data_IF_158398373826
#
_entry.id   IF_158398373826
#
_cell.length_a   1.000
_cell.length_b   1.000
_cell.length_c   1.000
_cell.angle_alpha   90.00
_cell.angle_beta   90.00
_cell.angle_gamma   90.00
#
_symmetry.space_group_name_H-M   'P 1'
#
loop_
_entity.id
_entity.type
_entity.pdbx_description
1 polymer ?
#
# COMPACT_ATOMS: atom_id res chain seq x y z
N UNK A 1 -3.57 16.24 5.96
CA UNK A 1 -4.28 14.80 5.57
C UNK A 1 -3.73 13.68 5.34
N UNK A 2 -4.44 12.69 5.38
CA UNK A 2 -4.38 10.92 5.11
C UNK A 2 -4.76 10.81 4.16
N UNK A 3 -4.20 10.01 3.44
CA UNK A 3 -4.92 9.45 1.97
C UNK A 3 -5.45 7.98 2.56
N UNK A 4 -5.89 7.68 3.78
CA UNK A 4 -6.50 6.67 3.70
C UNK A 4 -8.33 6.91 3.82
N UNK A 5 -8.92 7.98 3.37
CA UNK A 5 -9.94 7.93 3.04
C UNK A 5 -10.19 7.49 1.81
N UNK A 6 -9.70 7.55 0.76
CA UNK A 6 -9.40 7.43 -0.80
C UNK A 6 -9.65 6.57 -0.94
N UNK A 7 -8.55 6.10 -0.11
CA UNK A 7 -8.18 4.08 -0.47
C UNK A 7 -9.12 3.38 0.12
N UNK A 8 -9.48 3.76 1.49
CA UNK A 8 -10.60 2.72 2.27
C UNK A 8 -11.86 3.12 1.15
N UNK A 9 -12.40 4.02 0.73
CA UNK A 9 -13.63 3.89 0.18
C UNK A 9 -13.46 3.53 -1.23
N UNK A 10 -12.13 3.71 -2.02
CA UNK A 10 -12.06 2.16 -3.59
C UNK A 10 -12.17 0.77 -2.50
N UNK A 11 -11.56 0.54 -1.55
CA UNK A 11 -11.44 -0.43 -1.45
C UNK A 11 -13.41 -1.07 -1.14
N UNK A 12 -13.75 -0.11 -0.64
CA UNK A 12 -15.57 -0.30 -0.19
C UNK A 12 -16.01 -0.45 -1.38
N UNK A 13 -15.92 0.10 -2.68
CA UNK A 13 -16.45 0.02 -4.06
C UNK A 13 -15.50 -1.03 -4.49
N UNK A 14 -14.88 -1.67 -4.65
CA UNK A 14 -14.11 -2.61 -4.68
C UNK A 14 -13.28 -3.61 -3.46
N UNK A 15 -14.85 -3.95 -2.93
CA UNK A 15 -14.17 -5.19 -1.85
C UNK A 15 -13.35 -6.65 -2.18
N UNK A 16 -12.24 -6.85 -1.38
CA UNK A 16 -11.37 -7.85 -1.68
C UNK A 16 -11.96 -9.46 -0.44
N UNK A 17 -12.11 -10.23 -1.01
CA UNK A 17 -12.80 -11.34 -0.52
C UNK A 17 -11.96 -12.01 0.63
N UNK A 18 -11.48 -12.32 1.94
CA UNK A 18 -11.06 -12.59 3.00
C UNK A 18 -9.73 -12.15 3.38
N UNK A 19 -9.76 -10.62 3.44
CA UNK A 19 -8.57 -9.56 3.33
C UNK A 19 -8.35 -9.86 4.36
N UNK A 20 -6.70 -9.86 4.47
CA UNK A 20 -5.84 -9.43 5.63
C UNK A 20 -4.80 -8.19 5.10
N UNK A 21 -4.68 -6.93 6.05
CA UNK A 21 -4.04 -6.09 5.75
C UNK A 21 -2.56 -6.86 6.52
N UNK A 22 -1.27 -5.88 5.74
CA UNK A 22 -0.10 -5.99 6.11
C UNK A 22 0.69 -4.93 6.25
N UNK A 23 1.34 -4.77 7.45
CA UNK A 23 2.53 -3.75 7.22
C UNK A 23 3.85 -4.50 7.17
N UNK A 24 4.44 -3.54 5.96
CA UNK A 24 5.66 -4.36 5.34
C UNK A 24 6.71 -4.33 6.50
N UNK A 25 6.79 -3.60 7.38
CA UNK A 25 8.03 -3.17 8.33
C UNK A 25 6.74 -2.97 9.81
N UNK A 26 7.80 -2.80 10.88
CA UNK A 26 7.12 -2.51 12.49
C UNK A 26 6.69 -1.21 11.90
N UNK A 27 7.87 -0.30 11.31
CA UNK A 27 7.16 1.50 11.52
C UNK A 27 5.84 1.54 10.99
N UNK A 28 5.31 0.58 10.25
CA UNK A 28 4.15 1.20 9.47
C UNK A 28 2.88 0.18 10.05
N UNK A 29 3.07 -0.45 10.90
CA UNK A 29 2.12 -1.04 11.85
C UNK A 29 1.28 -0.29 12.18
N UNK A 30 1.02 0.75 12.81
CA UNK A 30 -0.16 1.77 13.39
C UNK A 30 -1.21 2.15 12.42
N UNK A 31 -0.67 2.70 11.04
CA UNK A 31 -0.79 2.74 9.52
C UNK A 31 -1.43 1.63 9.36
N UNK A 32 -0.88 0.28 8.59
CA UNK A 32 -1.75 -0.89 8.71
C UNK A 32 -3.03 -1.42 9.54
N UNK A 33 -2.78 -1.29 10.56
CA UNK A 33 -3.60 -1.31 11.72
C UNK A 33 -5.22 -0.34 11.48
N UNK A 34 -4.46 0.83 11.54
CA UNK A 34 -5.82 1.79 10.99
C UNK A 34 -6.57 1.72 10.03
N UNK A 35 -5.68 0.68 8.65
CA UNK A 35 -6.45 0.41 7.58
C UNK A 35 -7.02 -0.70 7.72
N UNK A 36 -6.56 -1.82 8.65
CA UNK A 36 -7.27 -3.29 8.96
C UNK A 36 -8.78 -2.66 9.27
N UNK A 37 -8.66 -1.64 10.55
CA UNK A 37 -9.65 -1.42 11.39
C UNK A 37 -11.50 -1.00 10.68
N UNK A 38 -10.77 -0.10 9.57
CA UNK A 38 -11.82 0.50 8.17
C UNK A 38 -12.10 -0.52 6.97
N UNK A 39 -11.47 -1.30 7.22
CA UNK A 39 -11.59 -2.51 6.11
C UNK A 39 -11.94 -3.33 6.54
N UNK A 40 -12.37 -3.50 8.15
CA UNK A 40 -13.00 -5.04 8.58
C UNK A 40 -12.04 -6.52 8.37
N UNK A 41 -10.84 -6.05 8.13
CA UNK A 41 -9.88 -7.10 7.69
C UNK A 41 -9.21 -7.61 9.12
N UNK A 42 -8.53 -8.78 9.23
CA UNK A 42 -7.01 -9.05 9.92
C UNK A 42 -5.90 -8.19 9.71
N UNK A 43 -4.96 -8.21 10.62
CA UNK A 43 -3.74 -7.74 10.51
C UNK A 43 -2.35 -8.64 10.68
N UNK A 44 -1.44 -8.43 9.22
CA UNK A 44 -0.59 -9.33 9.80
C UNK A 44 0.70 -8.06 9.99
N UNK A 45 2.27 -8.47 9.88
CA UNK A 45 3.16 -7.78 10.38
C UNK A 45 4.44 -8.31 9.92
N UNK A 46 5.02 -7.90 9.05
CA UNK A 46 6.27 -8.04 8.43
C UNK A 46 7.62 -7.74 9.51
N UNK A 47 8.09 -8.58 10.04
CA UNK A 47 9.47 -8.38 10.79
C UNK A 47 10.71 -8.77 10.60
N UNK A 48 11.50 -7.81 9.85
CA UNK A 48 12.71 -7.78 8.78
C UNK A 48 13.53 -7.64 9.80
N UNK A 49 14.62 -8.94 10.23
CA UNK A 49 15.53 -9.45 10.96
C UNK A 49 16.67 -9.70 9.88
N UNK A 50 17.78 -8.32 10.81
CA UNK A 50 19.01 -9.16 10.23
C UNK A 50 19.65 -9.89 11.10
N UNK A 51 19.81 -11.41 10.35
CA UNK A 51 21.01 -11.74 11.44
C UNK A 51 22.19 -11.56 11.43
N UNK A 52 22.83 -11.22 10.28
CA UNK A 52 24.26 -10.06 10.05
C UNK A 52 24.45 -9.60 9.00
N UNK A 53 25.48 -8.62 9.04
CA UNK A 53 25.73 -7.73 8.29
C UNK A 53 26.20 -8.57 6.69
N UNK A 54 25.79 -8.43 5.38
CA UNK A 54 25.74 -9.06 4.04
C UNK A 54 24.47 -10.09 4.16
N UNK A 55 24.36 -11.01 4.55
CA UNK A 55 23.83 -12.12 5.05
C UNK A 55 22.13 -11.98 4.35
N UNK A 56 21.07 -13.06 3.42
CA UNK A 56 19.99 -12.53 3.06
C UNK A 56 19.05 -12.15 3.99
N UNK A 57 18.05 -10.69 4.01
CA UNK A 57 16.95 -10.70 4.73
C UNK A 57 16.03 -11.80 4.91
N UNK A 58 16.03 -12.11 6.39
CA UNK A 58 15.24 -12.98 6.74
C UNK A 58 13.57 -12.21 6.90
N UNK A 59 12.09 -12.84 6.17
CA UNK A 59 10.87 -11.90 6.84
C UNK A 59 10.40 -12.65 7.84
N UNK A 60 10.42 -12.28 8.52
CA UNK A 60 9.13 -13.10 9.24
C UNK A 60 7.73 -12.71 9.46
N UNK A 61 6.60 -13.35 9.39
CA UNK A 61 5.65 -13.10 8.93
C UNK A 61 4.21 -13.46 10.48
N UNK A 62 4.31 -11.93 11.26
CA UNK A 62 3.35 -11.93 12.15
C UNK A 62 1.95 -12.01 12.00
N UNK A 63 0.93 -13.26 11.98
CA UNK A 63 -0.39 -13.20 11.54
C UNK A 63 -0.48 -14.50 10.37
N UNK A 64 -1.36 -14.76 10.39
CA UNK A 64 -2.06 -15.80 9.69
C UNK A 64 -2.49 -15.34 7.45
N UNK A 65 -1.48 -15.40 7.19
CA UNK A 65 -1.80 -14.83 5.97
C UNK A 65 -2.11 -16.46 4.76
N UNK A 66 -2.03 -17.48 5.02
CA UNK A 66 -2.25 -18.60 4.34
C UNK A 66 -3.70 -18.71 3.83
N UNK A 67 -3.94 -18.87 2.35
CA UNK A 67 -5.17 -18.46 1.70
C UNK A 67 -5.58 -17.34 1.70
N UNK A 68 -5.19 -16.24 2.04
CA UNK A 68 -5.96 -15.02 2.13
C UNK A 68 -5.56 -14.03 1.43
N UNK A 69 -6.12 -13.01 1.16
CA UNK A 69 -5.99 -11.90 -0.03
C UNK A 69 -5.10 -10.95 1.03
N UNK A 70 -3.73 -10.48 0.20
CA UNK A 70 -3.20 -9.44 1.36
C UNK A 70 -3.27 -8.45 0.75
N UNK A 71 -3.31 -7.20 1.90
CA UNK A 71 -2.75 -5.87 0.98
C UNK A 71 -1.94 -5.22 1.28
N UNK A 72 -0.92 -5.23 1.01
CA UNK A 72 0.31 -4.26 1.87
C UNK A 72 0.04 -2.61 1.87
N UNK A 73 0.31 -2.00 3.09
CA UNK A 73 -0.21 -0.58 3.23
C UNK A 73 1.11 -0.07 3.45
N UNK A 74 1.62 1.01 3.09
CA UNK A 74 2.87 1.81 3.24
C UNK A 74 2.61 3.36 2.84
N UNK A 75 3.27 4.38 3.48
CA UNK A 75 2.63 6.11 2.84
C UNK A 75 3.57 6.12 1.79
N UNK A 76 4.61 5.01 1.31
CA UNK A 76 5.47 5.33 0.24
C UNK A 76 5.93 3.97 -0.28
N UNK A 77 6.23 4.15 -2.23
CA UNK A 77 7.27 3.27 -2.39
C UNK A 77 7.91 4.13 -3.22
N UNK A 78 9.85 3.67 -2.94
CA UNK A 78 10.62 4.19 -3.41
C UNK A 78 10.98 3.57 -4.83
N UNK A 79 11.85 2.27 -4.37
CA UNK A 79 12.33 1.53 -5.27
C UNK A 79 11.66 0.26 -5.58
N UNK A 80 10.97 0.25 -4.94
CA UNK A 80 9.80 -0.98 -4.90
C UNK A 80 10.33 -2.22 -4.29
N UNK A 81 12.00 -2.39 -4.31
CA UNK A 81 12.38 -3.40 -3.46
C UNK A 81 11.87 -3.87 -2.30
N UNK A 82 11.92 -3.37 -1.49
CA UNK A 82 10.79 -3.91 0.12
C UNK A 82 9.69 -4.15 -0.35
N UNK A 83 8.84 -3.86 -1.37
CA UNK A 83 7.49 -4.29 -0.90
C UNK A 83 7.38 -5.43 -1.91
N UNK A 84 8.59 -5.67 -3.06
CA UNK A 84 8.14 -7.06 -3.68
C UNK A 84 9.43 -7.98 -2.83
N UNK A 85 9.95 -8.15 -1.88
CA UNK A 85 10.35 -9.06 -0.80
C UNK A 85 9.65 -8.84 0.10
N UNK A 86 8.23 -8.01 0.26
CA UNK A 86 7.24 -8.70 1.11
C UNK A 86 6.44 -9.35 0.27
N UNK A 87 5.75 -9.01 -0.82
CA UNK A 87 4.67 -9.93 -1.65
C UNK A 87 5.77 -10.92 -1.39
N UNK A 88 6.85 -11.35 -2.22
CA UNK A 88 7.82 -12.48 -2.34
C UNK A 88 7.47 -13.42 -0.77
N UNK A 89 7.63 -13.04 0.57
CA UNK A 89 7.38 -13.68 1.70
C UNK A 89 6.00 -14.09 2.17
N UNK A 90 4.87 -13.15 1.76
CA UNK A 90 3.62 -13.65 2.04
C UNK A 90 2.89 -14.63 0.82
N UNK A 91 3.29 -14.70 -0.20
CA UNK A 91 3.52 -15.55 -1.48
C UNK A 91 3.83 -17.57 -1.37
N UNK A 92 5.46 -16.97 -0.35
CA UNK A 92 6.38 -18.55 0.41
C UNK A 92 5.56 -19.11 1.80
N UNK A 93 4.48 -17.73 2.44
CA UNK A 93 3.68 -17.96 3.22
C UNK A 93 2.49 -18.67 2.86
N UNK A 94 1.86 -18.58 1.55
CA UNK A 94 0.61 -19.42 1.10
C UNK A 94 -0.60 -18.13 1.22
N UNK A 95 -0.05 -16.91 1.07
CA UNK A 95 -0.86 -15.63 0.63
C UNK A 95 -1.46 -15.78 -0.91
N UNK A 96 -3.05 -15.76 -1.51
CA UNK A 96 -3.42 -16.11 -2.47
C UNK A 96 -3.29 -14.91 -3.04
N UNK A 97 -3.72 -14.12 -2.90
CA UNK A 97 -3.58 -12.58 -4.39
C UNK A 97 -2.53 -11.43 -2.96
N UNK A 98 -1.92 -11.02 -3.79
CA UNK A 98 -1.21 -9.93 -2.85
C UNK A 98 -1.07 -7.80 -3.28
N UNK A 99 -1.60 -7.48 -3.23
CA UNK A 99 -1.83 -5.83 -3.51
C UNK A 99 -1.14 -5.04 -2.55
N UNK A 100 -0.66 -4.02 -2.66
CA UNK A 100 -0.01 -2.89 -1.94
C UNK A 100 -0.99 -1.64 -2.55
N UNK A 101 -0.68 -0.46 -1.17
CA UNK A 101 -1.28 0.85 -1.34
C UNK A 101 -0.13 1.73 -0.83
N UNK A 102 0.00 2.91 -1.55
CA UNK A 102 0.67 4.12 -0.58
C UNK A 102 -0.15 5.02 -1.56
N UNK A 103 0.83 5.98 -0.50
CA UNK A 103 0.24 7.59 -0.46
C UNK A 103 0.92 7.74 -1.73
N UNK A 104 2.65 7.92 -1.40
CA UNK A 104 3.33 8.19 -2.60
C UNK A 104 3.81 7.44 -3.66
N UNK A 105 3.61 6.73 -4.83
CA UNK A 105 4.60 6.05 -5.32
C UNK A 105 5.27 7.07 -6.33
N UNK A 106 6.83 7.20 -5.34
CA UNK A 106 8.17 7.96 -5.94
C UNK A 106 8.30 6.81 -6.81
N UNK A 107 8.48 5.61 -7.02
CA UNK A 107 8.18 4.71 -7.98
C UNK A 107 10.09 4.63 -8.77
N UNK A 108 10.93 5.36 -8.15
CA UNK A 108 12.33 5.63 -8.96
C UNK A 108 13.23 4.24 -9.20
N UNK A 109 13.66 4.40 -10.15
CA UNK A 109 15.03 3.53 -10.62
C UNK A 109 14.50 1.89 -10.90
N UNK A 110 14.72 1.07 -10.63
CA UNK A 110 13.75 -0.04 -11.20
C UNK A 110 12.45 -0.57 -10.32
N UNK A 111 11.78 0.61 -9.69
CA UNK A 111 10.54 0.14 -9.03
C UNK A 111 9.72 0.04 -10.29
N UNK A 112 9.70 0.26 -11.16
CA UNK A 112 8.74 -0.38 -12.46
C UNK A 112 9.30 -1.57 -13.02
N UNK A 113 10.12 -2.48 -13.28
CA UNK A 113 10.53 -3.43 -13.28
C UNK A 113 10.48 -4.45 -12.67
N UNK A 114 10.94 -4.14 -10.81
CA UNK A 114 10.39 -4.84 -9.84
C UNK A 114 8.91 -5.07 -9.74
N UNK A 115 8.28 -4.35 -9.90
CA UNK A 115 6.90 -4.23 -9.49
C UNK A 115 6.35 -5.70 -10.69
N UNK A 116 6.43 -5.24 -11.56
CA UNK A 116 6.77 -5.90 -13.37
C UNK A 116 6.85 -7.24 -12.97
N UNK A 117 8.12 -8.02 -12.01
CA UNK A 117 8.52 -9.02 -12.09
C UNK A 117 8.32 -9.59 -10.23
N UNK A 118 7.41 -8.74 -9.74
CA UNK A 118 6.94 -9.72 -8.67
C UNK A 118 5.79 -10.03 -8.59
N UNK A 119 5.08 -10.99 -7.06
CA UNK A 119 4.03 -11.10 -6.59
C UNK A 119 2.65 -10.66 -6.42
N UNK A 120 3.00 -9.30 -7.11
CA UNK A 120 1.55 -8.08 -6.87
C UNK A 120 0.97 -8.35 -7.66
N UNK A 121 -0.29 -8.51 -7.56
CA UNK A 121 -1.53 -7.99 -8.70
C UNK A 121 -1.63 -6.63 -9.02
N UNK A 122 -1.95 -6.39 -8.41
CA UNK A 122 -2.26 -4.75 -8.08
C UNK A 122 -1.49 -3.89 -6.98
N UNK A 123 -1.01 -2.82 -7.72
CA UNK A 123 -0.31 -1.30 -6.81
C UNK A 123 -1.19 -0.20 -6.92
N UNK A 124 -1.63 0.12 -5.58
CA UNK A 124 -2.52 1.40 -5.70
C UNK A 124 -1.67 2.75 -4.80
N UNK A 125 -1.58 3.53 -5.76
CA UNK A 125 -1.14 4.85 -5.11
C UNK A 125 -2.16 6.46 -5.93
N UNK A 126 -1.88 7.24 -4.61
CA UNK A 126 -2.17 8.44 -5.59
C UNK A 126 -1.35 9.31 -6.16
N UNK A 127 -2.26 10.39 -7.16
CA UNK A 127 -1.58 11.21 -7.96
C UNK A 127 -0.92 12.00 -7.13
N UNK A 128 -0.25 12.09 -6.17
CA UNK A 128 0.86 13.04 -5.41
C UNK A 128 1.60 12.99 -5.98
N UNK A 129 2.30 11.99 -6.91
CA UNK A 129 3.24 12.58 -7.42
C UNK A 129 2.89 11.67 -9.01
N UNK A 130 3.39 12.38 -10.10
CA UNK A 130 2.90 12.34 -11.50
C UNK A 130 3.53 10.41 -11.46
N UNK A 131 3.25 9.59 -12.18
CA UNK A 131 3.41 8.17 -12.72
C UNK A 131 4.28 8.86 -14.17
N UNK A 132 5.68 8.29 -14.11
CA UNK A 132 6.37 8.59 -15.10
C UNK A 132 6.49 7.51 -16.36
N UNK A 133 6.52 8.18 -17.57
CA UNK A 133 6.17 7.68 -18.67
C UNK A 133 6.69 5.95 -18.82
N UNK A 134 8.02 5.71 -18.51
CA UNK A 134 8.02 4.14 -17.84
C UNK A 134 7.01 3.29 -17.56
N UNK A 135 5.90 3.91 -16.60
CA UNK A 135 4.82 3.14 -15.58
C UNK A 135 3.89 3.40 -16.21
N UNK A 136 3.44 3.78 -17.04
CA UNK A 136 2.32 3.44 -18.31
C UNK A 136 1.97 2.69 -18.75
N UNK A 137 2.78 1.45 -19.11
CA UNK A 137 2.63 -0.01 -19.18
C UNK A 137 1.68 -0.82 -18.05
N UNK A 138 2.21 -0.41 -17.15
CA UNK A 138 1.38 -0.88 -15.98
C UNK A 138 0.43 -0.35 -15.40
N UNK A 139 0.25 0.82 -15.93
CA UNK A 139 -0.86 1.50 -15.64
C UNK A 139 -1.92 0.84 -16.81
N UNK A 140 -1.99 1.05 -17.77
CA UNK A 140 -2.87 0.66 -18.69
C UNK A 140 -3.07 -0.71 -19.17
N UNK A 141 -2.04 -1.46 -18.50
CA UNK A 141 -2.47 -3.05 -18.26
C UNK A 141 -3.22 -3.42 -16.81
N UNK A 142 -3.65 -2.27 -15.85
CA UNK A 142 -4.29 -2.51 -14.59
C UNK A 142 -3.29 -2.66 -13.31
N UNK A 143 -2.16 -3.05 -13.73
CA UNK A 143 -1.14 -3.49 -12.07
C UNK A 143 -0.87 -2.23 -11.25
N UNK A 144 -1.09 -0.94 -12.31
CA UNK A 144 -1.08 -0.05 -11.14
C UNK A 144 -2.27 0.94 -11.41
N UNK A 145 -2.81 1.19 -10.54
CA UNK A 145 -4.07 2.06 -10.26
C UNK A 145 -4.21 3.54 -9.40
N UNK A 146 -4.14 4.39 -9.91
CA UNK A 146 -3.97 6.03 -9.60
C UNK A 146 -5.78 6.10 -9.05
N UNK A 147 -5.16 6.70 -7.47
CA UNK A 147 -6.25 7.40 -6.73
C UNK A 147 -5.98 9.02 -6.83
N UNK A 148 -7.00 9.66 -7.21
CA UNK A 148 -7.22 11.07 -7.03
C UNK A 148 -7.24 11.75 -5.96
N UNK A 149 -5.90 12.32 -5.27
CA UNK A 149 -6.45 12.85 -3.86
C UNK A 149 -7.04 14.48 -4.07
N UNK A 150 -7.44 15.05 -5.61
CA UNK A 150 -7.77 16.05 -6.13
C UNK A 150 -8.86 16.59 -4.96
N UNK A 151 -10.07 15.93 -4.86
CA UNK A 151 -11.25 16.06 -4.33
C UNK A 151 -10.42 16.59 -2.51
N UNK A 152 -9.77 15.66 -1.85
CA UNK A 152 -9.66 15.64 -0.36
C UNK A 152 -8.68 17.34 -0.44
N UNK A 153 -7.54 17.49 -1.11
CA UNK A 153 -7.18 18.68 -1.38
C UNK A 153 -8.00 20.07 -1.32
N UNK A 154 -8.96 19.95 -2.57
CA UNK A 154 -10.16 20.83 -2.76
C UNK A 154 -10.79 21.07 -1.39
N UNK A 155 -11.21 20.17 -0.45
CA UNK A 155 -11.91 20.14 0.78
C UNK A 155 -10.87 20.80 1.65
N UNK A 156 -9.41 20.75 1.60
CA UNK A 156 -8.92 21.20 2.84
C UNK A 156 -8.28 23.09 2.27
N UNK A 157 -8.27 22.92 1.27
CA UNK A 157 -8.27 24.33 0.57
C UNK A 157 -9.27 25.51 1.03
N UNK A 158 -10.33 24.56 0.83
CA UNK A 158 -12.29 25.26 0.75
C UNK A 158 -12.09 25.45 2.46
N UNK A 159 -11.64 24.62 3.22
CA UNK A 159 -12.16 24.79 4.88
C UNK A 159 -11.15 26.03 5.22
N UNK A 160 -9.86 25.72 4.66
CA UNK A 160 -9.09 27.24 5.82
C UNK A 160 -9.47 28.26 4.91
N UNK A 161 -10.24 28.65 3.59
CA UNK A 161 -10.58 29.40 3.28
C UNK A 161 -11.54 30.26 4.18
N UNK A 162 -12.34 29.07 3.96
CA UNK A 162 -13.74 29.68 5.04
C UNK A 162 -13.65 29.53 6.28
N UNK A 163 -12.37 29.27 6.57
CA UNK A 163 -12.06 29.20 8.44
C UNK A 163 -12.77 28.36 8.99
N UNK A 164 -13.07 26.85 8.29
CA UNK A 164 -13.60 26.02 8.60
C UNK A 164 -13.05 24.90 8.97
N UNK A 165 -13.27 23.66 10.11
CA UNK A 165 -12.65 22.91 10.64
C UNK A 165 -11.99 21.88 9.14
N UNK A 166 -10.98 21.96 9.41
CA UNK A 166 -10.32 20.66 8.11
C UNK A 166 -10.18 19.54 9.10
N UNK A 167 -10.35 19.10 10.39
CA UNK A 167 -10.07 18.12 11.26
C UNK A 167 -11.41 17.08 11.12
N UNK A 168 -12.80 17.86 10.02
CA UNK A 168 -13.64 17.13 9.52
C UNK A 168 -13.39 15.98 8.25
N UNK A 169 -12.59 16.66 7.98
CA UNK A 169 -11.34 15.35 6.80
C UNK A 169 -10.90 14.57 7.45
N UNK A 170 -10.94 13.91 8.63
CA UNK A 170 -10.13 12.48 9.38
C UNK A 170 -11.19 12.15 9.38
N UNK A 171 -10.82 10.64 8.76
CA UNK A 171 -11.70 9.23 9.08
C UNK A 171 -11.30 8.83 9.90
#
# INVERSE_FOLDING_TARGET
>A
LYAAPIVVDYFRENPIDNLIVVAPDTGGAERARAYAKRLYAGLALCDKRRERAGEADVMNIVGDVRGKNCLIVDDMCDTGGTICNVAEALHEAGANEISACFTHGVLSGKAIENISNSHLKKVIVTNTIPLAENGRPLKDGGKIEILSVGKLLASAIKSIHDETSVSSLFI
#
